data_IF_514499137659
#
_entry.id   IF_514499137659
#
_cell.length_a   1.000
_cell.length_b   1.000
_cell.length_c   1.000
_cell.angle_alpha   90.00
_cell.angle_beta   90.00
_cell.angle_gamma   90.00
#
_symmetry.space_group_name_H-M   'P 1'
#
loop_
_entity.id
_entity.type
_entity.pdbx_description
1 polymer ?
#
# COMPACT_ATOMS: atom_id res chain seq x y z
N UNK A 1 -13.59 -0.59 20.69
CA UNK A 1 -12.97 -1.27 20.13
C UNK A 1 -12.05 -0.63 19.37
N UNK A 2 -10.58 -0.54 18.92
CA UNK A 2 -10.24 -0.22 17.68
C UNK A 2 -10.90 -1.33 16.68
N UNK A 3 -10.65 -0.70 15.30
CA UNK A 3 -10.84 -2.24 14.22
C UNK A 3 -8.95 -2.51 14.21
N UNK A 4 -8.58 -3.42 14.29
CA UNK A 4 -7.56 -4.20 13.98
C UNK A 4 -7.44 -4.07 12.76
N UNK A 5 -7.22 -2.94 11.91
CA UNK A 5 -6.60 -3.44 10.18
C UNK A 5 -5.79 -4.37 10.14
N UNK A 6 -5.01 -4.56 10.47
CA UNK A 6 -3.99 -5.46 10.67
C UNK A 6 -4.43 -7.25 10.32
N UNK A 7 -5.44 -7.70 11.08
CA UNK A 7 -6.14 -8.66 10.95
C UNK A 7 -6.82 -9.00 9.39
N UNK A 8 -6.76 -8.30 8.37
CA UNK A 8 -7.29 -8.58 6.88
C UNK A 8 -6.05 -9.58 6.20
N UNK A 9 -4.75 -9.66 6.52
CA UNK A 9 -3.32 -10.63 6.38
C UNK A 9 -3.99 -11.63 6.51
N UNK A 10 -4.80 -12.26 7.29
CA UNK A 10 -5.05 -13.58 7.87
C UNK A 10 -6.12 -13.64 6.46
N UNK A 11 -7.08 -13.16 6.40
CA UNK A 11 -8.20 -13.21 5.00
C UNK A 11 -7.24 -13.69 3.91
N UNK A 12 -6.25 -12.95 3.33
CA UNK A 12 -5.57 -13.11 2.09
C UNK A 12 -4.68 -14.15 1.78
N UNK A 13 -4.05 -14.73 3.41
CA UNK A 13 -3.72 -15.74 3.42
C UNK A 13 -4.29 -17.08 3.36
N UNK A 14 -5.31 -16.86 4.22
CA UNK A 14 -5.90 -18.36 4.37
C UNK A 14 -6.32 -18.62 3.05
N UNK A 15 -7.40 -17.35 1.98
CA UNK A 15 -7.98 -18.00 1.16
C UNK A 15 -6.87 -18.29 -0.01
N UNK A 16 -5.63 -17.82 0.10
CA UNK A 16 -4.66 -18.20 -1.00
C UNK A 16 -4.48 -19.53 -0.54
N UNK A 17 -4.35 -19.66 0.65
CA UNK A 17 -3.35 -21.12 1.04
C UNK A 17 -4.39 -21.85 1.14
N UNK A 18 -5.86 -21.87 1.57
CA UNK A 18 -6.76 -23.11 1.55
C UNK A 18 -7.48 -23.16 0.16
N UNK A 19 -8.07 -21.90 -0.38
CA UNK A 19 -8.73 -22.02 -1.39
C UNK A 19 -8.31 -21.75 -3.03
N UNK A 20 -6.83 -21.72 -2.97
CA UNK A 20 -5.95 -21.05 -4.03
C UNK A 20 -6.31 -19.79 -4.62
N UNK A 21 -7.03 -18.80 -3.84
CA UNK A 21 -7.45 -18.14 -4.30
C UNK A 21 -6.76 -16.64 -3.98
N UNK A 22 -6.08 -15.70 -5.54
CA UNK A 22 -5.36 -14.67 -5.42
C UNK A 22 -6.54 -13.64 -5.31
N UNK A 23 -5.65 -12.34 -4.71
CA UNK A 23 -6.36 -11.12 -4.53
C UNK A 23 -6.61 -10.60 -6.35
N UNK A 24 -7.47 -10.35 -6.77
CA UNK A 24 -7.64 -9.25 -7.91
C UNK A 24 -7.07 -7.75 -8.21
N UNK A 25 -7.05 -7.53 -7.28
CA UNK A 25 -5.61 -6.10 -6.87
C UNK A 25 -4.53 -6.18 -6.54
N UNK A 26 -3.25 -6.28 -6.57
CA UNK A 26 -2.03 -6.80 -6.36
C UNK A 26 -1.76 -6.03 -4.97
N UNK A 27 -0.86 -6.46 -3.71
CA UNK A 27 -0.91 -6.14 -2.46
C UNK A 27 0.43 -5.55 -2.53
N UNK A 28 1.05 -4.98 -3.66
CA UNK A 28 2.15 -4.23 -3.68
C UNK A 28 1.96 -2.99 -4.32
N UNK A 29 1.61 -2.24 -3.17
CA UNK A 29 1.44 -0.78 -3.54
C UNK A 29 1.91 0.19 -4.56
N UNK A 30 3.63 -0.46 -4.41
CA UNK A 30 4.47 0.73 -5.82
C UNK A 30 3.59 -0.03 -7.34
N UNK A 31 2.72 -0.99 -7.14
CA UNK A 31 2.19 -1.86 -8.83
C UNK A 31 1.08 -1.40 -8.56
N UNK A 32 0.42 -0.98 -8.05
CA UNK A 32 -1.10 -0.44 -8.32
C UNK A 32 -1.40 0.65 -9.12
N UNK A 33 -0.44 1.61 -10.12
CA UNK A 33 -0.57 2.37 -10.89
C UNK A 33 -0.43 1.62 -12.50
N UNK A 34 0.52 1.18 -12.02
CA UNK A 34 0.77 0.16 -13.43
C UNK A 34 -0.52 -0.96 -13.62
N UNK A 35 -0.89 -1.84 -12.61
CA UNK A 35 -1.80 -2.60 -12.51
C UNK A 35 -2.96 -1.76 -13.48
N UNK A 36 -3.52 -0.71 -12.97
CA UNK A 36 -4.62 0.76 -13.04
C UNK A 36 -4.15 0.77 -14.79
N UNK A 37 -3.02 0.86 -15.00
CA UNK A 37 -2.55 1.16 -16.47
C UNK A 37 -3.09 0.36 -17.09
N UNK A 38 -2.92 -1.28 -17.10
CA UNK A 38 -3.50 -2.19 -18.06
C UNK A 38 -4.79 -2.46 -17.63
N UNK A 39 -5.23 -2.00 -16.91
CA UNK A 39 -7.08 -2.57 -16.85
C UNK A 39 -8.13 -1.41 -17.04
N UNK A 40 -7.08 -0.13 -17.13
CA UNK A 40 -8.16 1.06 -17.32
C UNK A 40 -8.38 0.89 -19.02
N UNK A 41 -9.18 1.89 -19.26
CA UNK A 41 -9.07 2.67 -20.67
C UNK A 41 -8.23 3.72 -20.14
N UNK A 42 -7.84 3.87 -21.71
CA UNK A 42 -6.82 5.28 -21.51
C UNK A 42 -7.06 7.23 -20.88
N UNK A 43 -8.49 7.48 -21.56
CA UNK A 43 -9.38 8.40 -20.96
C UNK A 43 -9.25 7.85 -19.55
N UNK A 44 -9.91 6.90 -18.80
CA UNK A 44 -9.73 6.91 -17.59
C UNK A 44 -8.63 7.04 -16.72
N UNK A 45 -7.84 6.44 -17.33
CA UNK A 45 -6.31 6.52 -16.73
C UNK A 45 -5.97 7.35 -16.89
N UNK A 46 -5.51 8.18 -17.38
CA UNK A 46 -5.38 10.12 -17.74
C UNK A 46 -6.07 10.67 -16.93
N UNK A 47 -7.56 10.09 -16.70
CA UNK A 47 -8.27 11.45 -15.62
C UNK A 47 -7.73 10.99 -14.54
N UNK A 48 -7.26 9.80 -13.93
CA UNK A 48 -7.36 9.26 -12.77
C UNK A 48 -5.84 10.02 -12.42
N UNK A 49 -4.88 9.33 -13.26
CA UNK A 49 -3.72 9.26 -12.87
C UNK A 49 -2.69 10.68 -13.44
N UNK A 50 -4.24 11.93 -13.58
CA UNK A 50 -3.65 13.21 -14.18
C UNK A 50 -3.33 14.23 -12.65
N UNK A 51 -2.45 14.97 -13.49
CA UNK A 51 -1.90 15.95 -12.13
C UNK A 51 -1.97 16.95 -12.75
N UNK A 52 -1.40 18.44 -12.29
CA UNK A 52 -1.75 19.87 -12.93
C UNK A 52 0.18 20.14 -13.06
N UNK A 53 -0.28 20.83 -14.38
CA UNK A 53 1.15 20.66 -15.32
C UNK A 53 2.19 19.75 -15.55
N UNK A 54 3.13 19.58 -14.86
CA UNK A 54 4.37 18.88 -14.91
C UNK A 54 4.30 17.67 -14.02
N UNK A 55 3.11 17.67 -12.83
CA UNK A 55 2.88 16.86 -11.72
C UNK A 55 3.86 17.19 -10.74
N UNK A 56 4.97 18.17 -10.82
CA UNK A 56 5.92 18.49 -9.80
C UNK A 56 5.62 18.27 -8.39
N UNK A 57 4.28 19.07 -8.29
CA UNK A 57 3.54 19.31 -6.91
C UNK A 57 3.26 17.07 -6.01
N UNK A 58 2.75 16.84 -7.50
CA UNK A 58 2.26 15.23 -6.75
C UNK A 58 3.50 14.57 -6.33
N UNK A 59 4.74 14.53 -7.39
CA UNK A 59 6.35 14.30 -6.94
C UNK A 59 6.87 14.34 -5.22
N UNK A 60 6.35 15.79 -4.92
CA UNK A 60 6.76 16.62 -4.00
C UNK A 60 6.12 15.85 -2.58
N UNK A 61 4.64 15.72 -3.17
CA UNK A 61 3.78 14.81 -2.06
C UNK A 61 4.21 13.77 -1.36
N UNK A 62 4.85 12.75 -2.43
CA UNK A 62 5.56 11.51 -2.09
C UNK A 62 6.96 11.34 -1.46
N UNK A 63 7.70 12.51 -1.57
CA UNK A 63 8.66 13.11 -1.20
C UNK A 63 8.80 13.27 0.36
N UNK A 64 8.13 14.34 0.36
CA UNK A 64 7.61 14.27 1.71
C UNK A 64 7.03 13.55 2.89
N UNK A 65 6.76 12.59 2.57
CA UNK A 65 6.73 10.95 3.20
C UNK A 65 7.94 10.37 3.60
N UNK A 66 9.06 10.46 2.55
CA UNK A 66 10.32 10.10 2.86
C UNK A 66 11.74 10.50 3.85
N UNK A 67 11.03 11.70 3.70
CA UNK A 67 11.40 12.69 4.54
C UNK A 67 12.09 12.15 5.94
N UNK A 68 10.67 11.78 6.37
CA UNK A 68 10.42 11.53 7.55
C UNK A 68 10.89 9.62 8.06
N UNK A 69 11.11 9.65 9.17
CA UNK A 69 11.00 8.06 9.69
C UNK A 69 10.87 7.56 10.94
N UNK A 70 10.27 6.70 11.21
CA UNK A 70 9.80 6.29 12.67
C UNK A 70 10.65 5.58 12.97
N UNK A 71 10.85 5.67 14.13
CA UNK A 71 12.10 5.05 14.67
C UNK A 71 11.48 3.91 15.36
N UNK A 72 12.23 3.00 15.25
CA UNK A 72 11.47 1.31 16.32
C UNK A 72 12.15 1.68 17.61
N UNK A 73 11.46 1.69 18.67
CA UNK A 73 11.87 2.11 20.38
C UNK A 73 11.42 0.38 20.58
N UNK A 74 12.51 -0.69 20.75
CA UNK A 74 13.23 -1.62 21.48
C UNK A 74 12.83 -1.44 22.94
N UNK A 75 11.45 -2.02 23.52
CA UNK A 75 10.89 -2.38 24.83
C UNK A 75 12.00 -3.16 24.65
N UNK A 76 13.39 -3.31 25.89
CA UNK A 76 13.85 -4.68 26.74
C UNK A 76 13.14 -5.21 27.35
N UNK A 77 13.04 -6.99 27.09
CA UNK A 77 12.25 -7.45 28.02
C UNK A 77 13.43 -8.18 29.06
N UNK A 78 13.99 -7.51 29.90
CA UNK A 78 14.61 -7.67 30.96
C UNK A 78 13.32 -8.21 32.06
N UNK A 79 13.36 -9.41 32.14
CA UNK A 79 12.98 -9.54 33.34
C UNK A 79 13.90 -10.12 34.50
N UNK A 80 13.51 -9.13 35.57
CA UNK A 80 14.72 -9.18 36.73
C UNK A 80 13.87 -11.02 37.13
N UNK A 81 14.84 -11.69 37.71
CA UNK A 81 14.82 -12.75 38.47
C UNK A 81 14.34 -12.47 40.04
#
# INVERSE_FOLDING_TARGET
MSENYGAFQTEIYGKGTLLGQWPNVTTDPRRLEDQAREKLGSRSYNYVAGGAGEKATMDSNRLAFRQWKMYALLVPIFGER
#
